data_IF_600995636187
#
_entry.id   IF_600995636187
#
_cell.length_a   1.000
_cell.length_b   1.000
_cell.length_c   1.000
_cell.angle_alpha   90.00
_cell.angle_beta   90.00
_cell.angle_gamma   90.00
#
_symmetry.space_group_name_H-M   'P 1'
#
loop_
_entity.id
_entity.type
_entity.pdbx_description
1 polymer ?
#
# COMPACT_ATOMS: atom_id res chain seq x y z
N UNK A 1 -16.93 27.64 -5.64
CA UNK A 1 -15.51 27.81 -4.53
C UNK A 1 -15.73 26.38 -3.69
N UNK A 2 -15.46 25.51 -3.84
CA UNK A 2 -14.91 24.19 -3.27
C UNK A 2 -14.05 23.48 -3.54
N UNK A 3 -13.13 24.12 -4.39
CA UNK A 3 -12.04 23.66 -4.55
C UNK A 3 -10.61 23.90 -4.26
N UNK A 4 -10.93 25.20 -3.12
CA UNK A 4 -9.40 25.57 -2.17
C UNK A 4 -9.53 24.64 -0.92
N UNK A 5 -10.79 24.35 -0.60
CA UNK A 5 -10.87 23.83 0.70
C UNK A 5 -10.04 22.40 0.68
N UNK A 6 -9.83 21.76 -0.58
CA UNK A 6 -9.59 20.40 -0.81
C UNK A 6 -7.77 20.12 -0.76
N UNK A 7 -7.18 21.49 -1.49
CA UNK A 7 -5.96 21.66 -1.21
C UNK A 7 -5.38 22.01 0.30
N UNK A 8 -5.64 22.97 1.26
CA UNK A 8 -5.82 23.40 2.50
C UNK A 8 -5.50 21.93 3.13
N UNK A 9 -6.56 21.09 3.40
CA UNK A 9 -7.02 20.05 3.93
C UNK A 9 -5.90 18.77 3.73
N UNK A 10 -5.40 18.92 2.71
CA UNK A 10 -4.27 17.62 1.97
C UNK A 10 -2.72 18.50 2.83
N UNK A 11 -2.68 19.38 2.57
CA UNK A 11 -1.40 19.69 2.77
C UNK A 11 -1.45 20.03 4.97
N UNK A 12 -2.28 20.46 5.29
CA UNK A 12 -2.69 20.01 6.71
C UNK A 12 -2.59 18.75 7.24
N UNK A 13 -2.90 17.74 6.23
CA UNK A 13 -2.65 16.36 6.30
C UNK A 13 -1.44 15.58 6.36
N UNK A 14 -0.35 16.46 5.51
CA UNK A 14 1.20 16.36 5.37
C UNK A 14 1.94 16.84 6.12
N UNK A 15 1.09 17.96 6.66
CA UNK A 15 1.72 18.44 7.86
C UNK A 15 1.28 17.77 8.83
N UNK A 16 0.64 17.20 9.45
CA UNK A 16 0.48 16.52 10.35
C UNK A 16 1.09 15.37 10.14
N UNK A 17 1.91 14.75 8.83
CA UNK A 17 3.38 13.67 9.22
C UNK A 17 4.32 13.98 9.47
N UNK A 18 4.39 15.93 8.99
CA UNK A 18 5.69 16.20 9.52
C UNK A 18 5.72 16.34 11.22
N UNK A 19 4.26 16.53 11.91
CA UNK A 19 4.45 16.92 13.05
C UNK A 19 3.88 16.15 14.09
N UNK A 20 3.69 14.52 14.02
CA UNK A 20 3.91 13.44 14.45
C UNK A 20 5.50 13.35 14.82
N UNK A 21 6.29 13.81 14.69
CA UNK A 21 8.38 13.62 14.73
C UNK A 21 8.27 14.16 15.91
N UNK A 22 9.41 12.88 17.03
CA UNK A 22 9.69 13.59 18.62
C UNK A 22 10.70 14.84 18.18
N UNK A 23 10.67 15.79 18.62
CA UNK A 23 11.53 16.98 18.85
C UNK A 23 12.25 17.56 17.61
N UNK A 24 12.12 18.73 17.43
CA UNK A 24 12.57 19.50 16.44
C UNK A 24 13.41 19.09 15.03
N UNK A 25 13.15 17.64 14.40
CA UNK A 25 12.72 17.59 13.62
C UNK A 25 12.33 17.44 12.29
N UNK A 26 12.13 18.93 11.50
CA UNK A 26 11.75 18.77 10.01
C UNK A 26 11.26 17.63 8.99
N UNK A 27 9.76 17.33 9.04
CA UNK A 27 9.82 15.95 8.41
C UNK A 27 9.22 16.65 6.97
N UNK A 28 9.96 15.89 5.96
CA UNK A 28 9.26 16.53 4.61
C UNK A 28 8.47 15.52 4.13
N UNK A 29 7.54 15.69 2.58
CA UNK A 29 7.23 14.39 2.09
C UNK A 29 7.83 14.34 0.55
N UNK A 30 8.37 13.66 0.18
CA UNK A 30 8.97 13.32 -1.26
C UNK A 30 7.82 12.67 -2.18
N UNK A 31 7.70 12.99 -2.85
CA UNK A 31 6.79 12.68 -4.03
C UNK A 31 7.29 11.50 -5.01
N UNK A 32 7.54 10.53 -5.47
CA UNK A 32 7.79 9.86 -7.00
C UNK A 32 6.95 9.17 -7.78
N UNK A 33 6.87 10.03 -8.64
CA UNK A 33 5.95 9.38 -9.55
C UNK A 33 6.05 8.39 -11.15
N UNK A 34 5.38 7.15 -10.77
CA UNK A 34 5.76 5.87 -11.81
C UNK A 34 4.79 6.23 -12.53
N UNK A 35 4.97 5.99 -14.09
CA UNK A 35 4.56 6.33 -15.24
C UNK A 35 4.20 4.53 -15.19
N UNK A 36 2.95 5.00 -15.85
CA UNK A 36 2.55 2.83 -16.54
C UNK A 36 1.73 3.18 -17.78
N UNK A 37 1.31 4.38 -18.39
CA UNK A 37 0.55 4.49 -19.37
C UNK A 37 -0.70 4.56 -19.07
N UNK A 38 -1.52 3.29 -18.06
CA UNK A 38 -2.53 3.11 -17.78
C UNK A 38 -2.97 3.63 -16.22
N UNK A 39 -2.15 3.23 -15.84
CA UNK A 39 -2.69 3.83 -14.07
C UNK A 39 -1.01 4.50 -13.53
N UNK A 40 -0.67 5.66 -13.20
CA UNK A 40 0.25 6.10 -12.79
C UNK A 40 0.62 6.16 -11.16
N UNK A 41 1.03 5.48 -10.53
CA UNK A 41 1.56 5.42 -9.13
C UNK A 41 2.34 6.75 -8.39
N UNK A 42 1.90 7.05 -7.18
CA UNK A 42 2.57 7.93 -6.75
C UNK A 42 2.99 7.29 -5.04
N UNK A 43 4.63 7.16 -5.10
CA UNK A 43 4.94 6.86 -4.10
C UNK A 43 5.05 8.12 -2.60
N UNK A 44 4.29 8.43 -1.79
CA UNK A 44 4.26 9.38 -1.41
C UNK A 44 5.25 9.09 0.36
N UNK A 45 6.46 9.49 0.09
CA UNK A 45 7.46 9.05 1.44
C UNK A 45 7.07 10.10 2.55
N UNK A 46 7.53 10.18 3.69
CA UNK A 46 7.16 10.98 4.82
C UNK A 46 8.75 10.21 4.83
N UNK A 47 9.82 11.48 4.98
CA UNK A 47 11.32 11.68 5.21
C UNK A 47 11.55 12.66 6.43
N UNK A 48 12.08 11.87 7.41
CA UNK A 48 12.94 13.06 8.53
C UNK A 48 14.42 12.90 8.14
N UNK A 49 15.20 13.88 8.41
CA UNK A 49 16.83 13.84 8.12
C UNK A 49 17.19 13.58 10.02
N UNK A 50 18.32 12.93 10.23
CA UNK A 50 18.92 12.70 11.46
C UNK A 50 20.46 12.51 11.67
N UNK A 51 21.32 13.18 11.69
CA UNK A 51 22.60 12.93 11.34
C UNK A 51 23.16 13.04 9.92
N UNK A 52 22.51 13.55 9.27
CA UNK A 52 22.57 14.04 8.02
C UNK A 52 22.02 12.25 7.01
N UNK A 53 21.36 11.81 7.55
CA UNK A 53 20.55 11.07 7.41
C UNK A 53 19.07 10.74 6.91
N UNK A 54 18.50 10.25 5.61
CA UNK A 54 17.34 9.85 5.77
C UNK A 54 16.54 9.04 6.19
N UNK A 55 15.27 9.42 6.88
CA UNK A 55 14.93 7.81 7.35
C UNK A 55 13.01 8.08 6.43
N UNK A 56 12.79 6.80 6.57
CA UNK A 56 11.34 6.99 6.15
C UNK A 56 10.23 7.09 7.82
N UNK A 57 9.22 7.90 7.67
CA UNK A 57 8.39 7.79 8.91
C UNK A 57 7.17 6.99 8.14
N UNK A 58 6.69 6.92 7.03
CA UNK A 58 5.40 6.45 6.19
C UNK A 58 5.74 6.47 4.56
N UNK A 59 5.37 5.82 4.40
CA UNK A 59 5.22 5.16 2.78
C UNK A 59 3.50 5.28 2.31
N UNK A 60 3.12 6.12 1.41
CA UNK A 60 1.48 6.35 0.86
C UNK A 60 1.94 5.76 -0.89
N UNK A 61 0.46 5.23 -0.85
CA UNK A 61 0.46 4.49 -2.17
C UNK A 61 -1.17 5.46 -3.15
N UNK A 62 -0.54 5.91 -4.14
CA UNK A 62 -1.84 6.80 -4.75
C UNK A 62 -1.59 6.54 -6.51
N UNK A 63 -3.23 5.74 -6.65
CA UNK A 63 -2.94 5.75 -8.00
C UNK A 63 -3.99 6.67 -9.11
N UNK A 64 -3.58 7.13 -10.00
CA UNK A 64 -4.15 8.03 -11.18
C UNK A 64 -4.73 7.49 -12.80
N UNK A 65 -5.46 7.66 -12.95
CA UNK A 65 -5.74 6.97 -14.53
C UNK A 65 -5.32 8.19 -15.20
N UNK A 66 -5.42 9.40 -14.80
CA UNK A 66 -5.33 10.92 -15.97
C UNK A 66 -3.61 11.01 -15.61
N UNK A 67 -2.92 10.99 -14.56
CA UNK A 67 -1.30 11.18 -14.22
C UNK A 67 -1.79 12.37 -13.46
N UNK A 68 -2.67 12.96 -13.17
CA UNK A 68 -2.82 14.47 -12.72
C UNK A 68 -3.97 14.20 -11.64
N UNK A 69 -5.06 13.50 -11.80
CA UNK A 69 -6.01 13.37 -10.25
C UNK A 69 -5.32 11.66 -9.87
N UNK A 70 -4.41 12.20 -8.59
CA UNK A 70 -4.19 10.91 -7.79
C UNK A 70 -5.22 10.66 -7.25
N UNK A 71 -5.87 9.21 -7.14
CA UNK A 71 -6.75 8.63 -6.10
C UNK A 71 -6.54 9.84 -4.38
N UNK A 72 -7.00 9.44 -3.36
CA UNK A 72 -6.89 9.92 -2.01
C UNK A 72 -7.09 8.68 -1.13
N UNK A 73 -7.55 7.79 -1.55
CA UNK A 73 -8.33 6.65 -1.06
C UNK A 73 -8.36 5.19 -2.01
N UNK A 74 -8.36 3.91 -1.52
CA UNK A 74 -8.02 3.23 -1.74
C UNK A 74 -6.55 2.57 -0.73
N UNK A 75 -4.83 2.82 -1.42
CA UNK A 75 -4.48 2.47 -0.55
C UNK A 75 -4.47 4.00 0.62
N UNK A 76 -3.69 3.61 1.54
CA UNK A 76 -2.69 5.10 2.46
C UNK A 76 -2.24 5.83 1.65
N UNK A 77 -2.66 6.93 1.96
CA UNK A 77 -2.03 8.13 1.68
C UNK A 77 -0.16 8.41 2.93
N UNK A 78 -0.69 7.53 3.68
CA UNK A 78 -0.24 8.27 5.17
C UNK A 78 0.91 6.94 5.49
N UNK A 79 0.81 5.76 4.98
CA UNK A 79 1.23 4.25 5.41
C UNK A 79 0.64 3.55 4.89
N UNK A 80 0.57 2.78 3.97
CA UNK A 80 -0.44 2.21 3.15
C UNK A 80 0.78 0.70 3.35
N UNK A 81 1.75 0.80 3.39
CA UNK A 81 2.74 -0.55 3.78
C UNK A 81 3.81 -0.31 5.20
N UNK A 82 4.07 -1.24 6.19
CA UNK A 82 4.98 -1.04 7.28
C UNK A 82 5.74 -2.31 7.22
N UNK A 83 6.98 -2.53 7.69
CA UNK A 83 7.88 -3.85 7.21
C UNK A 83 8.27 -4.03 8.99
N UNK A 84 8.50 -4.75 9.65
CA UNK A 84 8.61 -5.67 10.66
C UNK A 84 9.83 -6.72 9.88
N UNK A 85 11.37 -6.51 10.66
CA UNK A 85 11.93 -7.74 10.39
C UNK A 85 12.46 -8.15 11.52
N UNK A 86 12.26 -9.39 12.06
CA UNK A 86 12.76 -9.71 13.39
C UNK A 86 11.93 -9.36 14.52
N UNK A 87 10.77 -8.50 14.22
CA UNK A 87 10.09 -7.76 15.13
C UNK A 87 10.07 -6.23 15.53
N UNK A 88 11.21 -5.90 14.53
CA UNK A 88 11.58 -4.44 14.44
C UNK A 88 11.58 -3.75 13.32
N UNK A 89 10.51 -2.51 13.41
CA UNK A 89 10.34 -1.64 12.25
C UNK A 89 11.57 -1.66 11.37
N UNK A 90 11.44 -1.80 10.26
CA UNK A 90 12.43 -1.66 9.18
C UNK A 90 12.91 -0.07 8.66
N UNK A 91 11.73 1.08 8.76
CA UNK A 91 12.09 2.37 8.66
C UNK A 91 12.83 3.14 9.76
N UNK A 92 12.94 2.42 10.81
CA UNK A 92 13.84 3.11 11.87
C UNK A 92 15.34 3.21 11.32
N UNK A 93 15.68 2.31 10.19
CA UNK A 93 17.17 2.25 9.64
C UNK A 93 17.45 3.61 9.04
N UNK A 94 18.12 4.36 8.35
CA UNK A 94 18.90 5.06 7.30
C UNK A 94 18.41 4.38 5.84
N UNK A 95 17.97 5.03 4.94
CA UNK A 95 17.41 4.71 3.79
C UNK A 95 18.11 5.99 2.70
N UNK A 96 18.73 4.89 1.59
CA UNK A 96 19.31 5.74 0.34
C UNK A 96 18.15 4.98 -0.76
N UNK A 97 17.50 6.52 -1.52
CA UNK A 97 16.24 6.04 -2.41
C UNK A 97 16.96 6.54 -4.03
N UNK A 98 16.53 5.53 -4.68
CA UNK A 98 17.16 5.70 -6.24
C UNK A 98 15.78 5.57 -6.84
N UNK A 99 15.42 6.30 -7.89
CA UNK A 99 14.30 6.22 -8.44
C UNK A 99 14.12 6.63 -9.76
N UNK A 100 13.57 6.02 -10.68
CA UNK A 100 13.37 7.01 -12.12
C UNK A 100 11.34 6.76 -12.25
N UNK A 101 11.26 6.88 -13.67
CA UNK A 101 10.15 6.85 -13.62
C UNK A 101 9.19 5.55 -13.79
N UNK A 102 9.65 4.90 -13.86
CA UNK A 102 9.00 3.39 -14.10
C UNK A 102 9.83 2.83 -12.48
N UNK A 103 10.71 3.53 -11.66
CA UNK A 103 11.39 2.52 -10.29
C UNK A 103 11.21 3.59 -9.10
N UNK A 104 10.93 2.53 -8.13
CA UNK A 104 11.16 3.58 -6.67
C UNK A 104 11.95 2.49 -6.12
N UNK A 105 13.47 2.28 -5.69
CA UNK A 105 14.36 1.53 -4.73
C UNK A 105 14.51 2.30 -3.68
N UNK A 106 14.15 1.49 -2.52
CA UNK A 106 14.63 2.24 -1.21
C UNK A 106 15.82 1.05 -0.75
N UNK A 107 16.67 1.93 -0.30
CA UNK A 107 18.04 0.54 0.57
C UNK A 107 18.43 0.74 2.10
N UNK A 108 18.22 0.12 2.66
CA UNK A 108 18.20 0.08 4.08
C UNK A 108 19.49 -0.73 4.95
N UNK A 109 20.10 -0.09 5.24
CA UNK A 109 21.36 -0.79 5.81
C UNK A 109 20.90 -1.29 7.38
N UNK A 110 20.69 -2.86 7.81
CA UNK A 110 20.25 -3.37 9.07
C UNK A 110 21.52 -3.95 9.67
N UNK A 111 21.30 -4.48 10.69
CA UNK A 111 22.67 -5.15 11.38
C UNK A 111 22.65 -6.44 10.85
N UNK A 112 21.99 -6.85 10.59
CA UNK A 112 21.81 -8.54 9.50
C UNK A 112 22.00 -8.59 8.28
N UNK A 113 22.35 -7.02 7.46
CA UNK A 113 22.39 -6.90 5.95
C UNK A 113 21.91 -5.75 5.17
N UNK A 114 21.55 -5.92 4.45
CA UNK A 114 21.27 -4.93 3.41
C UNK A 114 19.70 -5.53 2.83
N UNK A 115 18.75 -4.44 3.58
CA UNK A 115 17.07 -5.06 2.87
C UNK A 115 16.95 -3.62 2.09
N UNK A 116 15.92 -4.47 0.50
CA UNK A 116 15.48 -3.41 0.03
C UNK A 116 13.63 -3.27 0.00
N UNK A 117 13.14 -2.61 -0.65
CA UNK A 117 11.88 -2.22 -1.39
C UNK A 117 12.40 -1.74 -2.45
N UNK A 118 11.50 -2.42 -3.47
CA UNK A 118 11.48 -1.90 -4.86
C UNK A 118 10.25 -1.63 -5.09
N UNK A 119 10.01 -0.45 -5.53
CA UNK A 119 8.76 -0.46 -6.74
C UNK A 119 9.10 -0.06 -7.81
N UNK A 120 8.19 -1.21 -9.33
CA UNK A 120 8.05 -1.36 -10.24
C UNK A 120 6.62 -0.83 -11.08
N UNK A 121 6.73 -0.21 -12.10
CA UNK A 121 5.66 -0.20 -12.95
C UNK A 121 5.76 -0.86 -14.29
N UNK A 122 5.42 -1.87 -14.81
CA UNK A 122 5.33 -2.16 -16.11
C UNK A 122 4.82 -1.44 -17.41
N UNK A 123 5.38 -1.39 -18.48
CA UNK A 123 4.64 -0.91 -19.61
C UNK A 123 3.09 -0.99 -20.03
N UNK A 124 2.12 0.23 -20.46
CA UNK A 124 0.77 -0.02 -20.75
C UNK A 124 0.12 -0.87 -19.57
N UNK A 125 0.77 -1.30 -18.19
CA UNK A 125 0.43 -1.86 -16.78
C UNK A 125 -0.48 -0.87 -16.34
N UNK A 126 -1.55 -1.77 -15.25
CA UNK A 126 -2.10 -1.08 -14.53
C UNK A 126 -2.15 -1.57 -12.65
N UNK A 127 -0.95 -1.91 -12.93
CA UNK A 127 -0.12 -2.76 -11.96
C UNK A 127 1.22 -2.11 -11.43
N UNK A 128 1.35 -2.47 -10.11
CA UNK A 128 2.70 -1.94 -9.22
C UNK A 128 3.20 -3.25 -8.79
N UNK A 129 4.33 -3.78 -9.17
CA UNK A 129 5.24 -4.81 -8.50
C UNK A 129 5.80 -4.46 -7.73
N UNK A 130 5.81 -5.57 -6.61
CA UNK A 130 6.61 -4.71 -5.37
C UNK A 130 7.71 -5.95 -5.00
N UNK A 131 9.38 -5.82 -4.71
CA UNK A 131 10.11 -6.80 -4.36
C UNK A 131 10.49 -6.28 -2.89
N UNK A 132 10.37 -7.28 -1.71
CA UNK A 132 10.95 -6.88 -0.42
C UNK A 132 12.59 -7.60 -0.86
N UNK A 133 13.55 -7.72 -0.73
CA UNK A 133 14.72 -7.81 -0.63
C UNK A 133 15.08 -8.12 0.60
N UNK A 134 15.71 -9.04 1.25
CA UNK A 134 15.92 -10.03 2.59
C UNK A 134 17.61 -9.85 2.67
N UNK A 135 18.46 -9.94 3.59
CA UNK A 135 19.73 -10.48 3.64
C UNK A 135 19.24 -12.34 4.15
N UNK A 136 18.58 -12.65 4.20
CA UNK A 136 18.07 -14.25 4.13
C UNK A 136 18.24 -14.87 5.72
N UNK A 137 18.33 -13.90 6.28
CA UNK A 137 18.36 -14.49 7.43
C UNK A 137 17.07 -13.61 8.27
N UNK A 138 16.09 -14.42 8.93
CA UNK A 138 14.97 -13.58 9.96
C UNK A 138 13.78 -13.57 9.42
N UNK A 139 13.19 -13.16 10.08
CA UNK A 139 11.60 -13.02 9.77
C UNK A 139 10.86 -11.80 9.79
N UNK A 140 10.09 -11.55 8.35
CA UNK A 140 9.24 -10.57 7.92
C UNK A 140 7.74 -10.80 8.11
N UNK A 141 7.47 -9.49 8.65
CA UNK A 141 5.67 -8.96 8.95
C UNK A 141 5.54 -8.11 7.97
N UNK A 142 4.95 -8.07 6.92
CA UNK A 142 4.09 -6.56 5.82
C UNK A 142 2.75 -6.42 6.93
N UNK A 143 2.75 -5.50 7.07
CA UNK A 143 1.07 -4.90 7.43
C UNK A 143 1.14 -3.52 5.98
N UNK A 144 -0.01 -4.12 5.84
CA UNK A 144 -0.54 -3.06 4.48
C UNK A 144 -1.90 -2.93 5.33
N UNK A 145 -2.64 -1.46 4.64
CA UNK A 145 -3.47 -0.77 5.13
C UNK A 145 -4.29 0.21 4.29
N UNK A 146 -5.08 0.18 4.10
CA UNK A 146 -6.39 0.01 3.08
C UNK A 146 -7.74 1.04 3.17
N UNK A 147 -7.30 2.13 2.75
CA UNK A 147 -9.09 2.73 3.10
C UNK A 147 -10.10 3.15 1.80
N UNK A 148 -10.69 1.50 1.57
CA UNK A 148 -11.21 2.08 -0.03
C UNK A 148 -12.66 2.81 0.09
N UNK A 149 -12.92 3.43 -1.21
CA UNK A 149 -13.87 4.18 -0.92
C UNK A 149 -14.03 5.19 -0.60
N UNK A 150 -14.62 5.84 0.39
CA UNK A 150 -15.13 7.22 1.34
C UNK A 150 -14.17 7.57 2.60
N UNK A 151 -13.76 8.14 2.87
CA UNK A 151 -13.36 8.74 4.65
C UNK A 151 -14.21 9.47 4.98
N UNK A 152 -15.11 9.31 5.57
CA UNK A 152 -15.80 10.20 6.11
C UNK A 152 -15.97 10.33 7.33
N UNK A 153 -15.33 10.90 8.25
CA UNK A 153 -15.14 10.68 9.47
C UNK A 153 -16.61 10.99 10.51
N UNK A 154 -17.84 12.12 10.11
CA UNK A 154 -18.74 12.41 10.29
C UNK A 154 -19.41 10.68 10.25
N UNK A 155 -19.66 10.03 9.54
CA UNK A 155 -20.57 9.34 9.03
C UNK A 155 -20.22 7.86 8.90
N UNK A 156 -19.13 7.03 10.00
CA UNK A 156 -19.15 6.27 9.77
C UNK A 156 -20.14 4.65 9.56
N UNK A 157 -21.29 5.21 9.99
CA UNK A 157 -22.52 4.31 10.04
C UNK A 157 -22.54 3.94 8.59
N UNK A 158 -22.36 4.79 7.40
CA UNK A 158 -22.33 4.76 6.44
C UNK A 158 -21.67 4.12 5.36
N UNK A 159 -20.69 3.55 6.10
CA UNK A 159 -19.11 2.94 5.52
C UNK A 159 -19.60 1.34 5.69
N UNK A 160 -19.35 0.63 4.57
CA UNK A 160 -19.65 -0.60 4.42
C UNK A 160 -18.65 -1.15 3.71
N UNK A 161 -17.49 -1.48 4.63
CA UNK A 161 -16.02 -2.08 4.27
C UNK A 161 -16.30 -3.57 4.25
N UNK A 162 -15.70 -3.69 3.01
CA UNK A 162 -15.69 -5.29 2.99
C UNK A 162 -14.14 -5.95 1.88
N UNK A 163 -14.04 -6.96 2.27
CA UNK A 163 -12.79 -7.74 2.12
C UNK A 163 -13.25 -9.16 0.75
N UNK A 164 -13.13 -8.77 -0.32
CA UNK A 164 -13.38 -9.62 -1.28
C UNK A 164 -11.97 -10.65 -1.31
N UNK A 165 -11.98 -12.01 -1.51
CA UNK A 165 -10.59 -12.86 -1.62
C UNK A 165 -11.28 -13.38 -2.91
N UNK A 166 -10.70 -14.69 -3.21
CA UNK A 166 -11.22 -15.49 -3.96
C UNK A 166 -12.38 -16.66 -3.89
N UNK A 167 -12.32 -16.73 -2.41
CA UNK A 167 -13.44 -17.52 -1.83
C UNK A 167 -14.27 -17.22 -1.35
N UNK A 168 -14.50 -15.86 -1.19
CA UNK A 168 -15.48 -15.52 -0.42
C UNK A 168 -15.64 -13.64 -0.20
N UNK A 169 -16.56 -12.97 0.34
CA UNK A 169 -16.58 -11.65 0.52
C UNK A 169 -17.09 -11.60 2.10
N UNK A 170 -15.94 -10.73 3.01
CA UNK A 170 -16.27 -10.65 4.29
C UNK A 170 -16.16 -8.65 4.61
N UNK A 171 -18.01 -8.59 4.78
CA UNK A 171 -18.50 -7.69 5.39
C UNK A 171 -17.78 -7.27 6.53
N UNK A 172 -17.14 -6.04 6.93
CA UNK A 172 -16.49 -5.48 7.91
C UNK A 172 -16.02 -6.37 8.63
N UNK A 173 -14.69 -7.31 8.39
CA UNK A 173 -14.41 -8.51 9.21
C UNK A 173 -13.64 -7.91 10.42
N UNK A 174 -14.34 -8.29 11.70
CA UNK A 174 -13.53 -8.43 12.54
C UNK A 174 -11.86 -8.79 13.39
N UNK A 175 -11.59 -9.85 12.73
CA UNK A 175 -10.48 -10.26 12.81
C UNK A 175 -10.57 -11.65 11.87
N UNK A 176 -10.02 -11.75 10.64
CA UNK A 176 -10.23 -13.14 9.64
C UNK A 176 -8.82 -13.65 9.02
N UNK A 177 -8.63 -14.85 9.35
CA UNK A 177 -7.22 -15.23 8.37
C UNK A 177 -7.76 -15.63 7.27
N UNK A 178 -7.42 -15.41 6.37
CA UNK A 178 -6.97 -15.87 4.70
C UNK A 178 -6.40 -16.84 4.65
N UNK A 179 -6.90 -17.99 4.02
CA UNK A 179 -6.36 -19.14 3.15
C UNK A 179 -5.85 -19.26 2.53
N UNK A 180 -4.78 -20.34 1.72
CA UNK A 180 -3.46 -19.98 1.30
C UNK A 180 -4.09 -19.92 -0.36
N UNK A 181 -5.11 -20.88 -0.48
CA UNK A 181 -5.96 -21.04 -1.66
C UNK A 181 -6.56 -19.36 -2.40
N UNK A 182 -6.31 -18.25 -0.70
CA UNK A 182 -6.41 -17.02 -1.18
C UNK A 182 -5.55 -15.78 -1.13
N UNK A 183 -5.17 -16.39 -2.73
CA UNK A 183 -3.80 -15.53 -3.17
C UNK A 183 -4.01 -14.21 -3.22
N UNK A 184 -5.23 -13.46 -3.71
CA UNK A 184 -5.41 -12.35 -3.71
C UNK A 184 -6.64 -11.59 -2.55
N UNK A 185 -6.28 -10.19 -2.24
CA UNK A 185 -7.60 -9.54 -1.44
C UNK A 185 -7.95 -8.09 -2.15
N UNK A 186 -9.07 -7.89 -2.36
CA UNK A 186 -9.61 -6.85 -2.98
C UNK A 186 -9.81 -6.44 -1.54
N UNK A 187 -10.43 -4.81 -1.79
CA UNK A 187 -10.71 -3.47 -0.85
C UNK A 187 -11.54 -2.74 -1.23
N UNK A 188 -12.68 -2.86 -0.57
CA UNK A 188 -14.11 -2.19 -1.39
C UNK A 188 -15.02 -1.55 -0.37
N UNK A 189 -15.69 -0.70 -0.73
CA UNK A 189 -16.49 -0.04 0.20
C UNK A 189 -18.06 -0.74 -0.48
N UNK A 190 -19.01 -1.29 0.03
CA UNK A 190 -20.44 -1.53 -0.41
C UNK A 190 -21.34 -0.20 -0.89
N UNK A 191 -20.96 0.56 -0.05
CA UNK A 191 -22.04 1.70 0.00
C UNK A 191 -21.39 2.94 -1.07
N UNK A 192 -20.09 3.33 -0.90
CA UNK A 192 -19.69 4.24 -1.51
C UNK A 192 -18.63 4.01 -2.82
N UNK A 193 -19.51 3.78 -4.13
CA UNK A 193 -18.71 3.27 -5.15
C UNK A 193 -18.16 4.25 -5.57
N UNK A 194 -16.66 4.23 -6.56
CA UNK A 194 -15.88 5.35 -6.82
C UNK A 194 -16.74 5.50 -8.25
N UNK A 195 -17.55 4.51 -8.40
CA UNK A 195 -17.96 5.10 -10.09
C UNK A 195 -17.59 6.41 -10.79
N UNK A 196 -16.91 6.54 -11.52
CA UNK A 196 -17.00 8.31 -11.93
C UNK A 196 -15.92 9.30 -11.04
N UNK A 197 -15.41 8.79 -10.04
CA UNK A 197 -14.98 9.90 -9.55
C UNK A 197 -13.26 9.66 -9.09
N UNK A 198 -12.63 10.02 -10.02
CA UNK A 198 -11.26 9.84 -9.76
C UNK A 198 -10.49 9.88 -8.50
N UNK A 199 -11.24 11.05 -7.70
CA UNK A 199 -10.24 11.10 -6.29
C UNK A 199 -10.93 9.47 -5.77
N UNK A 200 -11.62 8.97 -5.57
CA UNK A 200 -12.09 7.88 -5.13
C UNK A 200 -11.72 6.61 -5.83
N UNK A 201 -11.63 5.52 -4.91
CA UNK A 201 -10.67 4.19 -5.56
C UNK A 201 -11.42 3.41 -4.65
N UNK A 202 -10.79 1.96 -5.23
CA UNK A 202 -10.88 0.51 -4.35
C UNK A 202 -9.41 -0.01 -4.85
N UNK A 203 -9.04 -0.88 -3.99
CA UNK A 203 -7.29 -1.21 -4.11
C UNK A 203 -7.60 -2.78 -3.98
N UNK A 204 -6.61 -3.45 -4.51
CA UNK A 204 -6.39 -4.86 -4.37
C UNK A 204 -4.69 -5.08 -3.87
N UNK A 205 -4.36 -6.59 -3.08
CA UNK A 205 -3.16 -6.95 -3.03
C UNK A 205 -3.31 -8.61 -3.60
N UNK A 206 -2.50 -8.88 -4.19
CA UNK A 206 -1.93 -10.30 -5.04
C UNK A 206 -0.31 -10.62 -4.14
N UNK A 207 -0.47 -11.55 -3.44
CA UNK A 207 0.89 -11.70 -2.38
C UNK A 207 1.21 -13.25 -2.83
N UNK A 208 1.91 -14.31 -2.84
CA UNK A 208 2.51 -15.52 -3.12
C UNK A 208 2.16 -16.20 -1.79
N UNK A 209 0.95 -17.04 -2.10
CA UNK A 209 0.89 -17.89 -0.60
C UNK A 209 2.32 -18.81 -0.35
N UNK A 210 3.21 -18.91 -1.42
CA UNK A 210 4.31 -19.75 -0.90
C UNK A 210 5.42 -18.91 -0.60
N UNK A 211 5.50 -17.74 -0.17
CA UNK A 211 6.11 -16.88 0.78
C UNK A 211 5.71 -16.69 2.41
N UNK A 212 4.04 -17.28 2.22
CA UNK A 212 3.76 -16.59 3.48
C UNK A 212 3.01 -17.68 4.41
N UNK A 213 3.42 -17.81 5.72
CA UNK A 213 3.05 -18.68 6.72
C UNK A 213 1.33 -18.09 7.12
N UNK A 214 1.66 -17.08 6.93
CA UNK A 214 -0.41 -16.63 7.70
C UNK A 214 -0.72 -15.48 6.93
N UNK A 215 -2.07 -15.26 6.81
CA UNK A 215 -2.66 -13.89 6.26
C UNK A 215 -3.93 -13.92 7.68
N UNK A 216 -3.59 -12.58 7.77
CA UNK A 216 -4.56 -11.59 8.59
C UNK A 216 -5.72 -10.82 8.28
N UNK A 217 -6.65 -10.82 8.24
CA UNK A 217 -7.51 -9.34 7.28
C UNK A 217 -8.32 -8.57 8.74
N UNK A 218 -8.34 -7.52 9.04
CA UNK A 218 -8.81 -6.61 10.24
C UNK A 218 -9.73 -5.58 10.03
N UNK A 219 -10.90 -5.19 9.88
CA UNK A 219 -11.48 -4.27 9.76
C UNK A 219 -11.26 -3.43 11.31
N UNK A 220 -10.93 -2.13 11.19
CA UNK A 220 -10.69 -0.86 11.82
C UNK A 220 -11.66 -0.28 11.94
N UNK A 221 -12.17 1.28 12.70
CA UNK A 221 -13.08 2.25 12.28
C UNK A 221 -12.81 2.99 11.24
N UNK A 222 -12.03 3.14 10.07
CA UNK A 222 -11.69 3.48 9.15
C UNK A 222 -11.08 2.84 7.94
N UNK A 223 -9.76 1.77 8.40
CA UNK A 223 -8.93 1.34 7.38
C UNK A 223 -9.07 -0.31 7.21
N UNK A 224 -8.73 -0.35 6.66
CA UNK A 224 -8.70 -2.08 6.60
C UNK A 224 -7.61 -2.51 6.68
N UNK A 225 -6.82 -3.11 7.89
CA UNK A 225 -5.22 -3.77 8.06
C UNK A 225 -5.26 -5.11 7.38
N UNK A 226 -4.11 -5.49 6.54
CA UNK A 226 -3.85 -6.79 6.07
C UNK A 226 -2.72 -7.23 6.77
N UNK A 227 -2.53 -8.34 7.64
CA UNK A 227 -1.06 -8.34 8.23
C UNK A 227 -0.56 -10.08 7.45
N UNK A 228 0.46 -9.56 6.88
CA UNK A 228 1.58 -11.06 6.19
C UNK A 228 2.28 -11.65 6.98
N UNK A 229 2.57 -12.59 7.34
CA UNK A 229 3.46 -13.15 8.47
C UNK A 229 4.05 -13.92 7.11
N UNK A 230 5.94 -13.41 6.88
CA UNK A 230 6.60 -14.74 5.91
C UNK A 230 7.05 -15.59 6.34
N UNK A 231 7.60 -16.69 5.70
CA UNK A 231 8.05 -18.01 5.71
C UNK A 231 9.66 -17.49 6.42
N UNK A 232 10.38 -17.75 7.38
CA UNK A 232 11.53 -17.58 7.27
C UNK A 232 12.71 -18.14 6.40
N UNK A 233 13.82 -17.52 6.22
CA UNK A 233 15.08 -17.63 5.25
C UNK A 233 15.03 -17.05 3.86
N UNK A 234 13.91 -16.55 3.46
CA UNK A 234 13.31 -16.27 2.34
C UNK A 234 14.18 -14.89 1.58
N UNK A 235 14.53 -14.79 0.49
CA UNK A 235 15.64 -13.55 0.29
C UNK A 235 14.66 -12.60 -0.41
N UNK A 236 13.83 -13.03 -1.08
CA UNK A 236 12.61 -11.90 -1.66
C UNK A 236 10.97 -12.43 -1.50
N UNK A 237 10.07 -11.23 -1.25
CA UNK A 237 8.34 -11.53 -0.79
C UNK A 237 8.89 -10.92 -2.01
N UNK A 238 7.19 -11.08 -2.76
CA UNK A 238 6.84 -10.16 -3.75
C UNK A 238 5.31 -10.13 -3.40
N UNK A 239 5.18 -8.82 -3.55
CA UNK A 239 3.64 -7.99 -4.05
C UNK A 239 2.95 -7.78 -5.99
N UNK A 240 1.74 -7.50 -5.39
CA UNK A 240 1.43 -6.93 -7.12
C UNK A 240 0.37 -6.27 -6.10
N UNK A 241 0.20 -4.81 -6.52
CA UNK A 241 -0.71 -3.60 -5.82
C UNK A 241 -1.45 -3.25 -7.36
N UNK A 242 -3.05 -3.41 -6.93
CA UNK A 242 -3.82 -2.60 -7.82
C UNK A 242 -4.48 -1.51 -7.02
N UNK A 243 -4.81 -0.19 -8.03
CA UNK A 243 -5.89 0.53 -7.78
C UNK A 243 -6.41 0.70 -9.05
N UNK A 244 -7.49 1.03 -8.31
CA UNK A 244 -9.06 1.22 -9.20
C UNK A 244 -9.79 2.61 -9.51
N UNK A 245 -8.90 3.85 -9.82
CA UNK A 245 -9.15 5.28 -9.65
C UNK A 245 -10.79 5.14 -10.57
N UNK A 246 -11.75 5.73 -9.60
CA UNK A 246 -13.20 6.10 -10.83
C UNK A 246 -14.07 4.97 -11.16
N UNK A 247 -13.18 3.64 -10.89
CA UNK A 247 -14.02 2.51 -11.47
C UNK A 247 -14.93 1.92 -10.97
N UNK A 248 -15.80 1.67 -10.87
CA UNK A 248 -16.82 0.79 -10.37
C UNK A 248 -16.33 -0.59 -9.47
N UNK A 249 -16.75 -0.64 -8.36
CA UNK A 249 -16.29 -1.74 -7.68
C UNK A 249 -16.69 -2.90 -8.07
N UNK A 250 -17.72 -3.21 -8.61
CA UNK A 250 -17.64 -4.98 -9.13
C UNK A 250 -17.33 -5.08 -10.51
N UNK A 251 -17.27 -4.19 -11.18
CA UNK A 251 -16.05 -4.03 -11.97
C UNK A 251 -14.92 -4.66 -12.06
N UNK A 252 -14.01 -4.03 -10.87
CA UNK A 252 -12.87 -4.17 -10.43
C UNK A 252 -12.64 -5.92 -9.74
N UNK A 253 -13.61 -6.04 -9.37
CA UNK A 253 -13.81 -7.27 -8.66
C UNK A 253 -13.96 -8.60 -9.30
N UNK A 254 -14.95 -8.40 -10.41
CA UNK A 254 -14.75 -9.04 -11.60
C UNK A 254 -13.24 -9.06 -12.51
N UNK A 255 -12.66 -8.32 -12.65
CA UNK A 255 -11.67 -8.21 -12.77
C UNK A 255 -10.50 -8.78 -11.97
N UNK A 256 -10.62 -8.57 -10.59
CA UNK A 256 -9.61 -9.76 -10.02
C UNK A 256 -10.14 -11.36 -9.95
N UNK A 257 -11.24 -12.03 -9.72
CA UNK A 257 -11.96 -12.60 -10.04
C UNK A 257 -11.37 -13.76 -11.13
N UNK A 258 -11.36 -12.63 -12.24
CA UNK A 258 -10.44 -13.37 -13.53
C UNK A 258 -8.97 -13.34 -14.01
N UNK A 259 -8.24 -12.89 -12.77
CA UNK A 259 -7.02 -13.47 -12.98
C UNK A 259 -6.90 -14.77 -13.12
N UNK A 260 -5.79 -14.76 -14.36
CA UNK A 260 -4.81 -16.08 -13.81
C UNK A 260 -3.78 -15.77 -13.27
N UNK A 261 -3.05 -16.63 -12.62
CA UNK A 261 -2.37 -16.47 -11.30
C UNK A 261 -1.39 -17.54 -11.36
N UNK A 262 -0.15 -17.47 -12.12
CA UNK A 262 0.86 -18.66 -12.11
C UNK A 262 1.91 -17.99 -11.58
N UNK A 263 2.68 -19.17 -10.43
CA UNK A 263 3.57 -19.02 -9.82
C UNK A 263 4.89 -19.48 -10.47
N UNK A 264 6.07 -18.83 -10.39
CA UNK A 264 7.30 -19.30 -10.62
C UNK A 264 7.49 -20.53 -10.08
N UNK A 265 8.22 -21.33 -10.33
CA UNK A 265 9.18 -22.62 -10.04
C UNK A 265 10.26 -21.52 -9.12
N UNK A 266 9.80 -21.94 -7.90
CA UNK A 266 11.21 -21.88 -7.67
C UNK A 266 12.38 -22.91 -7.75
N UNK A 267 13.60 -22.35 -8.17
CA UNK A 267 14.73 -23.34 -8.75
C UNK A 267 15.68 -23.84 -7.85
#
# INVERSE_FOLDING_TARGET
>A
MRGNLYKSIFLLCILMLALNLRGDEKGTVRNIDLITGNINYRIALGIFNKDGKEYISGIGLLGSSDGRTYSKRGWSAQGFIQLKMNGENLFKYPVEIKSDVKTCEMNFNTPEGKSSITFRTEEQGNRLLTTIHMPGKGKLETTLIAYPGEFNKQNLSLNQRHVATAMRDLAFPSEEKIGKEEAWIYFYDGKNNPQGNPYKSTCAVLYNPNETEQVGVKGENYAVRTTLVHKEGLKEVHYIFWEFPGRDHFKALEYMKNLKIEYMKSL
#
